data_IF_631248127476
#
_entry.id   IF_631248127476
#
_cell.length_a   1.000
_cell.length_b   1.000
_cell.length_c   1.000
_cell.angle_alpha   90.00
_cell.angle_beta   90.00
_cell.angle_gamma   90.00
#
_symmetry.space_group_name_H-M   'P 1'
#
loop_
_entity.id
_entity.type
_entity.pdbx_description
1 polymer ?
#
# COMPACT_ATOMS: atom_id res chain seq x y z
N UNK A 1 14.51 -2.31 7.93
CA UNK A 1 13.49 -1.57 7.01
C UNK A 1 11.99 -1.24 8.30
N UNK A 2 11.53 -0.36 7.44
CA UNK A 2 10.35 0.05 8.14
C UNK A 2 9.02 -0.81 7.44
N UNK A 3 7.68 -0.90 7.84
CA UNK A 3 6.67 -1.61 7.70
C UNK A 3 5.33 -0.21 7.41
N UNK A 4 4.50 -0.71 6.51
CA UNK A 4 3.43 0.52 6.18
C UNK A 4 2.21 -0.13 6.26
N UNK A 5 1.16 0.46 7.42
CA UNK A 5 -0.39 -0.21 7.50
C UNK A 5 -1.65 0.39 7.25
N UNK A 6 -1.79 0.48 6.41
CA UNK A 6 -2.88 1.93 6.08
C UNK A 6 -4.50 1.79 5.49
N UNK A 7 -5.09 2.29 6.27
CA UNK A 7 -6.75 2.43 5.78
C UNK A 7 -7.02 3.31 4.58
N UNK A 8 -7.50 2.43 3.80
CA UNK A 8 -8.36 3.01 2.23
C UNK A 8 -9.51 2.91 1.64
N UNK A 9 -10.16 3.33 1.25
CA UNK A 9 -11.28 3.18 0.37
C UNK A 9 -11.02 2.59 -0.94
N UNK A 10 -10.98 1.73 -1.62
CA UNK A 10 -11.29 0.71 -2.43
C UNK A 10 -12.46 1.95 -3.81
N UNK A 11 -11.76 2.83 -4.01
CA UNK A 11 -12.35 3.69 -5.30
C UNK A 11 -11.45 3.82 -6.52
N UNK A 12 -11.87 4.60 -7.34
CA UNK A 12 -10.76 4.70 -8.90
C UNK A 12 -9.04 5.09 -9.07
N UNK A 13 -8.49 5.54 -7.91
CA UNK A 13 -7.39 5.87 -7.81
C UNK A 13 -6.92 4.77 -7.02
N UNK A 14 -7.23 3.86 -6.01
CA UNK A 14 -6.89 2.66 -5.38
C UNK A 14 -6.08 1.46 -6.27
N UNK A 15 -6.17 1.43 -7.39
CA UNK A 15 -5.01 0.75 -8.14
C UNK A 15 -3.75 1.02 -8.26
N UNK A 16 -3.69 2.57 -8.80
CA UNK A 16 -2.51 3.58 -9.20
C UNK A 16 -1.69 3.89 -7.98
N UNK A 17 -2.82 3.76 -6.29
CA UNK A 17 -2.01 4.21 -5.28
C UNK A 17 -1.07 2.42 -4.82
N UNK A 18 -1.72 1.53 -5.26
CA UNK A 18 -1.02 -0.10 -4.92
C UNK A 18 -0.07 0.03 -6.04
N UNK A 19 -0.04 0.80 -7.04
CA UNK A 19 1.45 0.61 -8.19
C UNK A 19 2.03 1.22 -7.73
N UNK A 20 2.13 2.49 -6.68
CA UNK A 20 2.65 3.19 -6.35
C UNK A 20 3.67 2.67 -5.30
N UNK A 21 3.41 1.83 -4.14
CA UNK A 21 3.55 1.71 -3.33
C UNK A 21 4.49 0.12 -3.05
N UNK A 22 4.34 -0.92 -4.33
CA UNK A 22 4.87 -1.55 -4.77
C UNK A 22 6.58 -1.52 -5.47
N UNK A 23 6.87 -0.64 -6.05
CA UNK A 23 8.63 -0.59 -5.68
C UNK A 23 9.71 0.30 -4.47
N UNK A 24 8.77 0.67 -3.53
CA UNK A 24 8.81 1.22 -2.17
C UNK A 24 8.97 0.06 -1.06
N UNK A 25 8.26 -1.07 -1.27
CA UNK A 25 8.26 -2.18 -0.60
C UNK A 25 8.53 -3.38 -1.01
N UNK A 26 9.14 -4.51 -0.08
CA UNK A 26 9.48 -5.76 -0.57
C UNK A 26 8.30 -6.44 -0.84
N UNK A 27 7.29 -6.85 -0.02
CA UNK A 27 6.00 -6.87 -0.11
C UNK A 27 4.88 -6.04 0.02
N UNK A 28 3.66 -5.84 -0.94
CA UNK A 28 2.42 -5.16 -0.50
C UNK A 28 1.10 -5.97 -0.95
N UNK A 29 0.60 -5.79 0.35
CA UNK A 29 -0.41 -6.92 0.20
C UNK A 29 -2.06 -5.83 0.72
N UNK A 30 -3.26 -6.26 -0.31
CA UNK A 30 -4.38 -5.84 0.54
C UNK A 30 -4.79 -6.78 0.96
N UNK A 31 -5.50 -6.17 2.55
CA UNK A 31 -5.95 -6.90 3.18
C UNK A 31 -7.31 -6.21 3.87
N UNK A 32 -8.51 -7.08 3.07
CA UNK A 32 -9.73 -6.61 3.99
C UNK A 32 -10.39 -7.97 5.45
N UNK A 33 -10.29 -6.82 6.32
CA UNK A 33 -9.89 -7.65 7.75
C UNK A 33 -11.52 -8.06 8.11
N UNK A 34 -11.63 -9.57 8.64
CA UNK A 34 -13.00 -10.06 9.74
C UNK A 34 -14.02 -8.79 9.91
N UNK A 35 -13.23 -8.00 10.42
CA UNK A 35 -14.22 -7.03 11.57
C UNK A 35 -14.82 -5.51 10.36
N UNK A 36 -14.29 -5.76 9.47
CA UNK A 36 -15.11 -4.66 8.30
C UNK A 36 -16.22 -5.28 7.83
N UNK A 37 -16.97 -4.55 7.76
CA UNK A 37 -18.50 -4.80 7.07
C UNK A 37 -17.94 -5.54 5.46
N UNK A 38 -19.24 -6.25 4.92
CA UNK A 38 -18.59 -6.86 3.82
C UNK A 38 -18.90 -5.80 2.68
N UNK A 39 -20.40 -5.07 2.90
CA UNK A 39 -20.43 -4.04 2.18
C UNK A 39 -19.65 -2.88 2.11
N UNK A 40 -18.60 -2.44 2.87
CA UNK A 40 -17.62 -1.27 3.02
C UNK A 40 -16.51 -1.88 1.99
N UNK A 41 -16.41 -0.57 1.26
CA UNK A 41 -14.99 -0.22 0.57
C UNK A 41 -14.02 -0.12 0.96
N UNK A 42 -13.86 -0.14 2.20
CA UNK A 42 -12.56 -0.05 3.28
C UNK A 42 -11.93 -0.90 3.42
N UNK A 43 -10.29 -1.05 2.99
CA UNK A 43 -9.14 -2.06 2.68
C UNK A 43 -8.64 -1.40 3.48
N UNK A 44 -7.00 -2.40 3.71
CA UNK A 44 -5.67 -2.08 4.60
C UNK A 44 -4.93 -2.59 3.33
N UNK A 45 -3.69 -1.36 2.87
CA UNK A 45 -2.73 -2.09 2.25
C UNK A 45 -1.54 -2.02 3.74
N UNK A 46 -0.84 -3.39 3.14
CA UNK A 46 0.34 -3.33 4.35
C UNK A 46 1.43 -3.60 3.30
N UNK A 47 2.24 -2.28 3.00
CA UNK A 47 3.75 -2.52 2.61
C UNK A 47 4.41 -3.45 3.81
N UNK A 48 5.76 -3.63 3.57
CA UNK A 48 6.62 -4.90 4.11
C UNK A 48 7.91 -4.53 3.60
N UNK A 49 9.05 -4.28 4.68
CA UNK A 49 10.31 -4.26 4.06
C UNK A 49 10.56 -2.42 2.78
N UNK A 50 10.57 -1.52 3.75
CA UNK A 50 10.20 -0.64 3.38
C UNK A 50 12.14 -0.12 2.18
N UNK A 51 11.94 -0.08 1.07
CA UNK A 51 13.15 -0.10 0.10
C UNK A 51 13.00 1.74 -0.02
N UNK A 52 14.58 2.00 0.79
CA UNK A 52 14.47 3.22 0.19
C UNK A 52 14.99 3.72 -1.30
N UNK A 53 14.12 4.19 -1.90
CA UNK A 53 14.60 4.69 -3.61
C UNK A 53 16.00 5.82 -3.22
N UNK A 54 16.88 4.95 -3.79
CA UNK A 54 18.06 5.71 -4.01
C UNK A 54 17.55 7.13 -4.51
N UNK A 55 17.76 8.19 -4.65
CA UNK A 55 18.08 10.04 -5.31
C UNK A 55 18.71 9.24 -6.09
N UNK A 56 18.80 8.94 -7.46
CA UNK A 56 19.09 9.51 -8.53
C UNK A 56 19.07 10.61 -8.37
N UNK A 57 20.25 11.60 -8.51
CA UNK A 57 20.76 12.98 -8.75
C UNK A 57 20.61 12.67 -9.85
N UNK A 58 19.30 13.76 -10.27
CA UNK A 58 19.13 13.99 -11.62
C UNK A 58 20.44 14.69 -12.05
N UNK A 59 21.16 14.25 -13.30
CA UNK A 59 22.63 15.03 -13.34
C UNK A 59 22.36 16.18 -14.34
#
# INVERSE_FOLDING_TARGET
GGNLYVKVFQGEDFPEFVKECKPLFDRVKVVKPASSRRESREVFVLGRGYRPVSKKKKQ
#
